data_IF_586335939575
#
_entry.id   IF_586335939575
#
_cell.length_a   1.000
_cell.length_b   1.000
_cell.length_c   1.000
_cell.angle_alpha   90.00
_cell.angle_beta   90.00
_cell.angle_gamma   90.00
#
_symmetry.space_group_name_H-M   'P 1'
#
loop_
_entity.id
_entity.type
_entity.pdbx_description
1 polymer ?
#
# COMPACT_ATOMS: atom_id res chain seq x y z
N UNK A 1 -16.41 3.61 -24.82
CA UNK A 1 -15.16 3.12 -24.64
C UNK A 1 -14.91 2.19 -25.73
N UNK A 2 -14.07 1.55 -26.11
CA UNK A 2 -14.34 0.79 -27.27
C UNK A 2 -14.74 -0.85 -26.82
N UNK A 3 -15.52 -1.11 -26.93
CA UNK A 3 -15.78 -2.63 -26.42
C UNK A 3 -14.86 -3.65 -26.63
N UNK A 4 -14.38 -3.98 -27.83
CA UNK A 4 -13.49 -4.58 -28.52
C UNK A 4 -12.25 -4.57 -27.61
N UNK A 5 -11.54 -3.60 -27.43
CA UNK A 5 -10.47 -2.78 -26.75
C UNK A 5 -10.52 -3.49 -25.22
N UNK A 6 -11.41 -3.57 -24.58
CA UNK A 6 -11.94 -3.98 -23.19
C UNK A 6 -11.72 -5.33 -23.21
N UNK A 7 -12.55 -5.70 -23.61
CA UNK A 7 -12.47 -7.48 -24.00
C UNK A 7 -11.30 -8.09 -24.42
N UNK A 8 -10.24 -7.34 -25.43
CA UNK A 8 -9.20 -7.62 -25.45
C UNK A 8 -7.85 -7.74 -24.26
N UNK A 9 -8.22 -6.25 -23.46
CA UNK A 9 -7.73 -5.86 -22.45
C UNK A 9 -7.94 -7.22 -21.52
N UNK A 10 -9.43 -7.82 -21.27
CA UNK A 10 -9.34 -8.07 -20.19
C UNK A 10 -9.33 -9.95 -20.27
N UNK A 11 -9.18 -10.35 -22.03
CA UNK A 11 -8.34 -11.56 -21.92
C UNK A 11 -7.47 -11.77 -21.89
N UNK A 12 -6.03 -10.36 -22.08
CA UNK A 12 -5.26 -10.52 -22.35
C UNK A 12 -4.10 -11.39 -20.57
N UNK A 13 -3.60 -12.43 -20.32
CA UNK A 13 -3.08 -13.22 -19.32
C UNK A 13 -2.65 -12.54 -18.57
N UNK A 14 -1.53 -11.09 -18.99
CA UNK A 14 -1.06 -10.53 -18.29
C UNK A 14 -1.53 -9.59 -17.68
N UNK A 15 -2.62 -9.06 -18.13
CA UNK A 15 -3.69 -8.32 -17.07
C UNK A 15 -4.58 -9.09 -16.21
N UNK A 16 -4.74 -10.41 -16.16
CA UNK A 16 -5.10 -11.09 -14.75
C UNK A 16 -3.90 -11.11 -13.89
N UNK A 17 -2.49 -11.00 -14.37
CA UNK A 17 -1.50 -10.94 -13.65
C UNK A 17 -1.22 -9.85 -12.95
N UNK A 18 -0.97 -8.60 -13.75
CA UNK A 18 -1.56 -7.20 -13.15
C UNK A 18 -2.42 -7.45 -12.11
N UNK A 19 -3.57 -7.65 -12.22
CA UNK A 19 -4.64 -7.54 -11.20
C UNK A 19 -3.88 -8.51 -10.15
N UNK A 20 -3.71 -9.33 -10.37
CA UNK A 20 -3.45 -10.31 -9.16
C UNK A 20 -2.70 -9.96 -8.06
N UNK A 21 -1.53 -9.48 -9.11
CA UNK A 21 0.15 -8.84 -8.36
C UNK A 21 -0.58 -7.75 -7.61
N UNK A 22 -0.87 -6.73 -7.97
CA UNK A 22 -0.92 -5.37 -7.57
C UNK A 22 -2.16 -5.54 -6.17
N UNK A 23 -3.04 -6.10 -6.61
CA UNK A 23 -4.11 -6.38 -6.07
C UNK A 23 -3.89 -7.48 -4.49
N UNK A 24 -3.19 -8.38 -4.52
CA UNK A 24 -2.22 -9.10 -3.45
C UNK A 24 -1.33 -8.30 -2.71
N UNK A 25 -0.63 -7.07 -3.44
CA UNK A 25 0.58 -6.85 -2.75
C UNK A 25 -0.54 -5.24 -1.87
N UNK A 26 -1.33 -4.81 -2.76
CA UNK A 26 -1.89 -3.98 -1.87
C UNK A 26 -2.86 -4.05 -0.72
N UNK A 27 -3.51 -5.22 -0.79
CA UNK A 27 -4.12 -5.85 0.31
C UNK A 27 -3.12 -6.14 1.27
N UNK A 28 -2.04 -6.48 1.46
CA UNK A 28 -1.35 -6.95 1.84
C UNK A 28 -0.60 -5.40 3.01
N UNK A 29 -0.33 -4.56 2.41
CA UNK A 29 0.39 -3.13 2.73
C UNK A 29 -1.14 -2.53 3.44
N UNK A 30 -2.34 -2.60 2.91
CA UNK A 30 -2.65 -2.32 3.68
C UNK A 30 -3.40 -3.09 5.17
N UNK A 31 -3.77 -4.23 4.92
CA UNK A 31 -3.45 -5.08 6.51
C UNK A 31 -2.31 -4.71 7.38
N UNK A 32 -1.42 -4.51 6.54
CA UNK A 32 -0.23 -4.33 7.70
C UNK A 32 -0.11 -2.32 8.73
N UNK A 33 -0.76 -1.88 7.57
CA UNK A 33 -1.10 -0.47 8.03
C UNK A 33 -2.33 -0.10 8.87
N UNK A 34 -3.63 -1.38 8.99
CA UNK A 34 -4.67 -1.54 9.46
C UNK A 34 -4.50 -1.95 11.36
N UNK A 35 -3.11 -3.01 11.18
CA UNK A 35 -2.68 -3.34 11.89
C UNK A 35 -1.95 -2.10 12.91
N UNK A 36 -1.12 -1.56 12.51
CA UNK A 36 -0.94 -0.27 12.87
C UNK A 36 -1.12 1.23 13.57
N UNK A 37 -2.56 1.25 12.64
CA UNK A 37 -4.07 1.94 12.87
C UNK A 37 -4.47 1.54 13.80
N UNK A 38 -5.03 0.18 13.98
CA UNK A 38 -5.97 -0.36 15.13
C UNK A 38 -4.91 -0.29 16.74
N UNK A 39 -4.19 -1.16 16.13
CA UNK A 39 -3.03 -0.92 17.41
C UNK A 39 -2.69 0.78 18.44
N UNK A 40 -2.80 1.32 17.66
CA UNK A 40 -2.37 2.85 18.26
C UNK A 40 -3.76 3.56 19.00
N UNK A 41 -4.94 3.08 17.93
CA UNK A 41 -6.32 3.61 18.34
C UNK A 41 -6.71 2.94 19.40
N UNK A 42 -7.14 1.57 19.38
CA UNK A 42 -7.15 0.77 20.52
C UNK A 42 -6.26 0.69 21.74
N UNK A 43 -5.37 1.23 21.61
CA UNK A 43 -4.22 1.33 22.99
C UNK A 43 -4.46 2.52 23.58
N UNK A 44 -5.05 3.57 23.04
CA UNK A 44 -5.80 5.02 23.14
C UNK A 44 -6.86 4.48 23.94
N UNK A 45 -7.55 4.33 23.42
CA UNK A 45 -8.97 3.35 23.44
C UNK A 45 -9.37 2.72 25.35
N UNK A 46 -8.23 1.58 25.59
CA UNK A 46 -7.61 0.90 26.74
C UNK A 46 -6.64 1.58 27.88
N UNK A 47 -5.74 1.97 26.87
CA UNK A 47 -4.64 2.13 27.68
C UNK A 47 -3.97 3.04 27.71
N UNK A 48 -4.58 4.73 27.76
CA UNK A 48 -4.08 5.96 27.52
C UNK A 48 -2.95 6.47 28.51
N UNK A 49 -2.89 5.32 29.71
CA UNK A 49 -1.58 5.97 30.57
C UNK A 49 -0.32 5.13 29.88
N UNK A 50 -0.51 4.16 28.99
CA UNK A 50 1.04 3.82 28.72
C UNK A 50 1.08 4.80 27.92
N UNK A 51 0.59 5.58 27.29
CA UNK A 51 1.16 7.00 26.17
C UNK A 51 1.11 7.60 26.90
N UNK A 52 0.80 8.14 28.12
CA UNK A 52 1.18 9.12 29.45
C UNK A 52 2.04 9.15 29.71
N UNK A 53 2.82 8.01 29.95
CA UNK A 53 4.02 7.48 30.55
C UNK A 53 5.25 8.04 30.07
N UNK A 54 5.99 9.03 31.07
CA UNK A 54 7.16 10.02 31.05
C UNK A 54 8.50 9.21 30.38
N UNK A 55 8.84 10.09 29.43
CA UNK A 55 10.36 9.24 29.02
C UNK A 55 11.22 10.49 29.23
N UNK A 56 11.68 10.61 30.29
CA UNK A 56 12.70 11.94 30.02
C UNK A 56 11.96 12.76 31.31
N UNK A 57 12.22 14.02 31.09
CA UNK A 57 11.15 15.30 31.95
C UNK A 57 9.87 16.00 31.41
N UNK A 58 10.63 16.01 30.03
CA UNK A 58 9.32 16.72 29.11
C UNK A 58 8.56 16.08 28.51
N UNK A 59 8.95 14.81 27.91
CA UNK A 59 8.16 13.99 26.53
C UNK A 59 7.53 12.59 27.16
N UNK A 60 6.53 12.09 26.54
CA UNK A 60 5.92 11.33 26.82
C UNK A 60 6.37 9.97 25.84
N UNK A 61 5.89 8.32 26.27
CA UNK A 61 6.26 8.00 24.87
C UNK A 61 5.40 7.97 23.83
N UNK A 62 4.38 8.48 23.89
CA UNK A 62 3.66 8.36 22.49
C UNK A 62 4.08 9.31 21.23
N UNK A 63 5.26 10.17 21.61
CA UNK A 63 5.50 10.97 20.79
C UNK A 63 6.75 10.11 19.98
N UNK A 64 7.62 9.43 20.81
CA UNK A 64 8.40 8.41 19.49
C UNK A 64 7.76 7.30 18.94
N UNK A 65 6.42 6.90 19.31
CA UNK A 65 5.78 6.00 19.11
C UNK A 65 5.04 6.14 17.56
N UNK A 66 4.33 7.82 17.99
CA UNK A 66 4.11 8.87 16.71
C UNK A 66 4.79 9.18 15.58
N UNK A 67 6.00 9.16 15.93
CA UNK A 67 7.09 9.66 14.80
C UNK A 67 7.95 7.83 14.44
N UNK A 68 7.55 6.97 15.10
CA UNK A 68 8.13 5.70 14.36
C UNK A 68 7.28 5.71 13.21
N UNK A 69 5.99 5.30 13.70
CA UNK A 69 4.03 5.28 12.94
C UNK A 69 4.60 6.41 11.27
N UNK A 70 5.29 7.70 11.69
CA UNK A 70 5.20 8.28 10.54
C UNK A 70 6.06 7.70 9.48
N UNK A 71 7.17 7.02 10.45
CA UNK A 71 8.70 6.69 9.41
C UNK A 71 7.96 5.27 8.63
N UNK A 72 7.09 4.55 9.50
CA UNK A 72 7.12 3.59 8.83
C UNK A 72 6.09 3.87 7.57
N UNK A 73 5.54 4.66 7.79
CA UNK A 73 4.32 4.85 6.81
C UNK A 73 5.21 5.37 5.45
N UNK A 74 5.86 6.48 5.73
CA UNK A 74 6.61 7.02 4.76
C UNK A 74 7.26 5.14 3.58
N UNK A 75 8.24 4.76 4.40
CA UNK A 75 8.82 3.53 4.47
C UNK A 75 7.83 2.92 3.37
N UNK A 76 6.71 2.01 4.00
CA UNK A 76 5.54 1.84 3.47
C UNK A 76 5.30 2.18 1.28
N UNK A 77 5.16 3.30 1.85
CA UNK A 77 4.37 4.21 0.72
C UNK A 77 5.70 4.41 -0.21
N UNK A 78 7.47 4.03 -0.56
CA UNK A 78 8.27 3.88 -0.63
C UNK A 78 8.13 2.68 -1.04
N UNK A 79 8.45 1.73 -0.37
CA UNK A 79 8.15 0.06 -0.82
C UNK A 79 7.08 -0.13 -2.09
N UNK A 80 6.15 0.45 -2.31
CA UNK A 80 4.68 0.31 -2.84
C UNK A 80 4.64 1.01 -3.85
N UNK A 81 5.76 2.21 -4.16
CA UNK A 81 6.13 3.02 -5.31
C UNK A 81 7.03 2.63 -6.46
N UNK A 82 8.43 1.85 -5.69
CA UNK A 82 9.19 1.16 -5.99
C UNK A 82 8.79 0.01 -6.92
N UNK A 83 7.46 -0.69 -6.30
CA UNK A 83 7.04 -1.94 -7.10
C UNK A 83 5.95 -1.40 -8.05
N UNK A 84 5.21 -0.71 -7.81
CA UNK A 84 4.28 0.21 -8.52
C UNK A 84 5.32 0.41 -9.76
N UNK A 85 6.15 1.47 -9.63
CA UNK A 85 6.79 1.91 -10.96
C UNK A 85 8.03 0.90 -11.64
N UNK A 86 7.90 -0.43 -11.61
CA UNK A 86 8.43 -1.47 -11.86
C UNK A 86 7.89 -2.69 -12.53
N UNK A 87 7.86 -3.51 -11.66
CA UNK A 87 6.95 -4.90 -12.03
C UNK A 87 5.34 -4.12 -12.63
N UNK A 88 4.61 -3.30 -11.85
CA UNK A 88 3.16 -3.31 -12.56
C UNK A 88 3.43 -2.41 -13.83
N UNK A 89 3.74 -1.40 -13.75
CA UNK A 89 4.42 -0.49 -15.00
C UNK A 89 5.02 -1.37 -16.18
N UNK A 90 5.41 -2.25 -15.97
CA UNK A 90 6.16 -3.32 -17.06
C UNK A 90 5.23 -3.95 -17.45
N UNK A 91 4.32 -4.66 -16.54
CA UNK A 91 3.32 -5.40 -17.14
C UNK A 91 2.14 -4.54 -17.87
N UNK A 92 1.94 -2.82 -17.06
CA UNK A 92 0.99 -2.30 -17.93
C UNK A 92 1.64 -2.43 -19.37
N UNK A 93 2.71 -1.59 -19.61
CA UNK A 93 3.30 -1.27 -20.82
C UNK A 93 3.71 -2.63 -21.95
N UNK A 94 3.88 -3.25 -21.44
CA UNK A 94 3.51 -4.70 -22.07
C UNK A 94 1.86 -4.62 -22.69
N UNK A 95 0.77 -4.89 -21.55
CA UNK A 95 -0.42 -5.22 -22.27
C UNK A 95 -0.69 -4.09 -23.19
N UNK A 96 -0.35 -2.41 -23.63
CA UNK A 96 -0.77 -1.56 -23.93
C UNK A 96 -0.08 -2.01 -25.34
N UNK A 97 1.32 -2.53 -25.48
CA UNK A 97 2.07 -2.83 -26.49
C UNK A 97 1.08 -4.41 -27.51
N UNK A 98 0.81 -5.18 -26.58
CA UNK A 98 -0.48 -6.10 -27.28
C UNK A 98 -1.39 -5.92 -27.68
N UNK A 99 -2.33 -4.61 -27.87
CA UNK A 99 -3.05 -4.23 -28.23
C UNK A 99 -3.51 -2.83 -29.06
N UNK A 100 -1.63 -2.92 -28.99
CA UNK A 100 -1.83 -1.45 -30.07
C UNK A 100 -2.29 -0.87 -31.43
N UNK A 101 -2.62 -2.30 -31.98
CA UNK A 101 -3.23 -2.78 -33.58
C UNK A 101 -4.39 -2.27 -33.66
N UNK A 102 -5.37 -2.18 -32.45
CA UNK A 102 -6.25 -2.09 -32.12
C UNK A 102 -6.78 -0.56 -31.45
N UNK A 103 -5.37 0.34 -31.20
CA UNK A 103 -5.39 1.49 -30.75
C UNK A 103 -5.78 2.52 -31.88
#
# INVERSE_FOLDING_TARGET
>A
MDNKLVERIKANPKYAELVSKRSSFAVKLAIFMLVIYYGFVLTIAFDKEFFATKVGEVMTVAWPIAATIIVISFITTLIYVVRANGEFEDLETSIKNDVKDIL
#
